data_IF_264053091316
#
_entry.id   IF_264053091316
#
_cell.length_a   1.000
_cell.length_b   1.000
_cell.length_c   1.000
_cell.angle_alpha   90.00
_cell.angle_beta   90.00
_cell.angle_gamma   90.00
#
_symmetry.space_group_name_H-M   'P 1'
#
loop_
_entity.id
_entity.type
_entity.pdbx_description
1 polymer ?
#
# COMPACT_ATOMS: atom_id res chain seq x y z
N UNK A 1 -6.72 11.02 -35.71
CA UNK A 1 -7.46 10.95 -35.35
C UNK A 1 -7.47 12.33 -35.70
N UNK A 2 -8.86 12.50 -36.52
CA UNK A 2 -8.18 13.94 -36.48
C UNK A 2 -9.57 15.02 -35.80
N UNK A 3 -9.34 16.22 -35.23
CA UNK A 3 -10.01 17.08 -34.34
C UNK A 3 -10.86 17.56 -35.15
N UNK A 4 -11.41 18.39 -36.12
CA UNK A 4 -11.32 18.68 -37.14
C UNK A 4 -12.48 18.41 -38.04
N UNK A 5 -12.19 16.41 -38.19
CA UNK A 5 -13.55 15.90 -38.67
C UNK A 5 -14.37 15.45 -37.39
N UNK A 6 -13.69 14.94 -36.60
CA UNK A 6 -14.62 15.07 -35.84
C UNK A 6 -15.65 16.03 -34.69
N UNK A 7 -15.01 17.39 -34.78
CA UNK A 7 -15.73 18.42 -34.58
C UNK A 7 -17.50 18.27 -35.70
N UNK A 8 -16.77 18.48 -37.21
CA UNK A 8 -17.71 18.48 -38.08
C UNK A 8 -18.77 17.53 -38.02
N UNK A 9 -18.52 16.19 -37.65
CA UNK A 9 -19.56 15.07 -37.58
C UNK A 9 -20.74 15.43 -36.41
N UNK A 10 -20.34 15.88 -35.25
CA UNK A 10 -20.43 16.35 -34.30
C UNK A 10 -21.37 17.78 -34.26
N UNK A 11 -20.88 18.28 -34.82
CA UNK A 11 -21.95 19.93 -35.43
C UNK A 11 -23.12 19.51 -35.95
N UNK A 12 -22.85 18.74 -37.35
CA UNK A 12 -24.06 17.83 -38.00
C UNK A 12 -25.19 17.30 -37.66
N UNK A 13 -24.90 16.26 -36.58
CA UNK A 13 -25.47 15.81 -35.35
C UNK A 13 -26.29 16.78 -34.63
N UNK A 14 -25.79 17.93 -33.97
CA UNK A 14 -26.02 18.80 -32.99
C UNK A 14 -26.64 19.76 -34.02
N UNK A 15 -27.07 19.93 -34.82
CA UNK A 15 -27.67 20.88 -35.96
C UNK A 15 -28.84 20.59 -36.31
N UNK A 16 -28.84 18.89 -37.00
CA UNK A 16 -29.78 18.00 -36.86
C UNK A 16 -30.84 18.09 -36.04
N UNK A 17 -30.24 17.21 -35.13
CA UNK A 17 -30.78 16.64 -34.15
C UNK A 17 -30.47 17.52 -32.55
N UNK A 18 -30.91 18.83 -32.24
CA UNK A 18 -30.53 19.53 -31.35
C UNK A 18 -31.24 19.31 -29.74
N UNK A 19 -32.32 18.43 -30.01
CA UNK A 19 -32.93 17.67 -28.81
C UNK A 19 -32.79 16.65 -28.19
N UNK A 20 -31.95 15.98 -29.56
CA UNK A 20 -31.62 14.21 -29.03
C UNK A 20 -30.59 14.05 -28.72
N UNK A 21 -29.94 14.29 -27.53
CA UNK A 21 -28.21 13.79 -26.55
C UNK A 21 -28.57 12.32 -27.06
N UNK A 22 -28.98 11.41 -27.59
CA UNK A 22 -28.82 9.65 -27.29
C UNK A 22 -28.44 9.50 -29.14
N UNK A 23 -28.54 10.48 -30.04
CA UNK A 23 -27.68 10.58 -31.14
C UNK A 23 -26.81 11.14 -31.68
N UNK A 24 -26.32 11.89 -30.52
CA UNK A 24 -24.81 12.26 -30.98
C UNK A 24 -23.71 11.61 -30.17
N UNK A 25 -24.19 10.88 -29.06
CA UNK A 25 -23.55 9.77 -28.35
C UNK A 25 -23.06 8.39 -29.03
N UNK A 26 -24.21 8.30 -30.10
CA UNK A 26 -24.00 6.96 -31.04
C UNK A 26 -22.82 7.45 -32.10
N UNK A 27 -23.26 8.72 -33.26
CA UNK A 27 -22.56 9.61 -33.72
C UNK A 27 -20.67 9.13 -33.02
N UNK A 28 -20.71 9.66 -32.24
CA UNK A 28 -19.51 9.63 -31.33
C UNK A 28 -18.93 8.36 -31.17
N UNK A 29 -19.49 7.13 -30.80
CA UNK A 29 -19.20 6.04 -30.84
C UNK A 29 -18.95 5.41 -31.71
N UNK A 30 -20.09 5.46 -33.21
CA UNK A 30 -19.85 4.99 -34.65
C UNK A 30 -18.08 5.85 -35.21
N UNK A 31 -18.10 7.28 -34.93
CA UNK A 31 -17.00 7.46 -35.58
C UNK A 31 -15.86 6.87 -34.66
N UNK A 32 -15.64 7.19 -33.72
CA UNK A 32 -14.56 6.03 -32.61
C UNK A 32 -14.18 4.96 -33.03
N UNK A 33 -15.65 3.99 -32.71
CA UNK A 33 -15.55 2.75 -33.70
C UNK A 33 -14.54 2.76 -35.12
N UNK A 34 -15.48 3.72 -35.95
CA UNK A 34 -14.78 3.67 -37.49
C UNK A 34 -13.19 3.72 -37.54
N UNK A 35 -12.78 4.72 -36.83
CA UNK A 35 -11.39 4.73 -36.79
C UNK A 35 -10.46 4.20 -35.75
N UNK A 36 -11.31 3.91 -34.35
CA UNK A 36 -10.13 3.23 -33.51
C UNK A 36 -10.15 1.26 -33.45
N UNK A 37 -9.55 0.97 -34.57
CA UNK A 37 -10.12 -0.92 -34.80
C UNK A 37 -9.23 -1.38 -33.71
N UNK A 38 -9.83 -1.97 -32.83
CA UNK A 38 -8.78 -2.75 -32.06
C UNK A 38 -7.90 -4.25 -32.95
N UNK A 39 -6.93 -4.59 -31.80
CA UNK A 39 -6.14 -5.80 -32.26
C UNK A 39 -7.70 -6.92 -32.00
N UNK A 40 -6.94 -8.07 -33.01
CA UNK A 40 -7.73 -9.03 -33.23
C UNK A 40 -7.53 -10.31 -32.07
N UNK A 41 -6.76 -9.90 -31.36
CA UNK A 41 -5.81 -10.96 -30.67
C UNK A 41 -7.08 -11.47 -29.07
N UNK A 42 -7.48 -10.53 -28.48
CA UNK A 42 -7.78 -10.39 -27.03
C UNK A 42 -8.88 -10.05 -26.96
N UNK A 43 -10.16 -10.59 -25.87
CA UNK A 43 -11.20 -9.71 -25.76
C UNK A 43 -11.48 -8.53 -24.40
N UNK A 44 -10.39 -9.06 -23.80
CA UNK A 44 -9.96 -8.01 -22.79
C UNK A 44 -8.82 -6.77 -22.79
N UNK A 45 -8.19 -6.84 -24.05
CA UNK A 45 -6.86 -6.52 -24.52
C UNK A 45 -5.90 -6.33 -23.85
N UNK A 46 -5.59 -7.28 -22.80
CA UNK A 46 -4.92 -7.71 -21.68
C UNK A 46 -3.50 -7.38 -21.94
N UNK A 47 -2.63 -7.61 -23.34
CA UNK A 47 -1.98 -7.17 -23.46
C UNK A 47 -1.37 -5.82 -23.90
N UNK A 48 -2.50 -5.05 -23.83
CA UNK A 48 -2.66 -3.51 -24.08
C UNK A 48 -2.29 -2.82 -22.91
N UNK A 49 -2.05 -1.38 -23.04
CA UNK A 49 -1.69 -0.47 -21.93
C UNK A 49 -3.44 -0.06 -21.48
N UNK A 50 -3.71 0.03 -20.07
CA UNK A 50 -4.88 -0.18 -19.59
C UNK A 50 -5.70 1.13 -20.46
N UNK A 51 -4.97 2.07 -20.87
CA UNK A 51 -5.97 3.80 -21.39
C UNK A 51 -6.29 2.84 -22.69
N UNK A 52 -5.57 2.43 -23.79
CA UNK A 52 -5.90 1.70 -24.74
C UNK A 52 -7.31 1.19 -25.05
N UNK A 53 -7.92 1.96 -26.23
CA UNK A 53 -7.61 2.28 -27.48
C UNK A 53 -7.62 4.06 -26.89
N UNK A 54 -8.11 4.36 -25.98
CA UNK A 54 -7.87 5.83 -25.48
C UNK A 54 -6.69 6.59 -25.33
N UNK A 55 -5.55 5.76 -25.35
CA UNK A 55 -4.30 6.53 -25.59
C UNK A 55 -4.22 6.94 -26.65
N UNK A 56 -4.72 6.82 -27.74
CA UNK A 56 -4.25 6.78 -29.11
C UNK A 56 -4.97 8.89 -29.67
N UNK A 57 -6.11 8.75 -28.27
CA UNK A 57 -6.46 9.71 -28.78
C UNK A 57 -5.88 11.09 -28.20
N UNK A 58 -5.55 11.83 -29.05
CA UNK A 58 -5.24 13.62 -28.66
C UNK A 58 -6.09 14.12 -27.51
N UNK A 59 -5.24 14.91 -26.39
CA UNK A 59 -5.84 15.85 -25.14
C UNK A 59 -6.98 16.46 -26.01
N UNK A 60 -6.73 16.91 -27.12
CA UNK A 60 -7.70 18.48 -27.57
C UNK A 60 -9.09 17.20 -28.08
N UNK A 61 -8.75 16.09 -28.43
CA UNK A 61 -10.36 15.42 -28.97
C UNK A 61 -10.78 14.79 -27.53
N UNK A 62 -10.15 14.50 -26.59
CA UNK A 62 -10.34 14.13 -25.04
C UNK A 62 -11.52 14.77 -25.00
N UNK A 63 -11.01 16.31 -24.73
CA UNK A 63 -12.06 17.34 -24.28
C UNK A 63 -13.26 17.56 -25.13
N UNK A 64 -12.63 17.71 -26.63
CA UNK A 64 -14.94 16.90 -27.04
C UNK A 64 -15.46 16.47 -26.75
N UNK A 65 -14.69 15.31 -26.65
CA UNK A 65 -15.24 13.91 -26.07
C UNK A 65 -16.17 14.39 -24.44
N UNK A 66 -15.41 14.82 -23.97
CA UNK A 66 -16.11 15.22 -22.23
C UNK A 66 -16.93 16.11 -22.61
N UNK A 67 -16.55 17.13 -23.32
CA UNK A 67 -17.66 18.13 -23.53
C UNK A 67 -19.08 17.59 -23.61
N UNK A 68 -18.99 16.85 -25.05
CA UNK A 68 -20.21 16.28 -25.70
C UNK A 68 -20.93 15.29 -24.19
N UNK A 69 -20.15 14.40 -23.60
CA UNK A 69 -20.63 13.89 -22.80
C UNK A 69 -20.85 14.30 -21.71
N UNK A 70 -20.84 15.11 -21.17
CA UNK A 70 -21.11 16.58 -20.39
C UNK A 70 -23.15 16.88 -20.67
N UNK A 71 -23.10 17.19 -21.72
CA UNK A 71 -24.03 17.76 -22.30
C UNK A 71 -25.22 16.54 -22.40
N UNK A 72 -24.87 15.75 -22.74
CA UNK A 72 -25.65 14.14 -22.82
C UNK A 72 -25.60 13.51 -21.64
N UNK A 73 -25.53 14.35 -20.40
CA UNK A 73 -25.58 13.26 -19.23
C UNK A 73 -26.88 12.08 -18.66
N UNK A 74 -27.61 13.00 -19.13
CA UNK A 74 -29.35 12.79 -18.98
C UNK A 74 -29.61 11.51 -19.81
N UNK A 75 -28.80 10.68 -20.54
CA UNK A 75 -29.15 9.75 -21.48
C UNK A 75 -27.59 8.25 -21.33
N UNK A 76 -26.53 9.46 -20.26
CA UNK A 76 -24.98 8.31 -20.71
C UNK A 76 -25.60 6.54 -19.72
N UNK A 77 -25.91 6.19 -18.98
CA UNK A 77 -26.56 5.24 -18.64
C UNK A 77 -27.12 4.03 -19.49
N UNK A 78 -28.58 4.82 -20.80
CA UNK A 78 -28.68 3.60 -21.30
C UNK A 78 -27.94 4.21 -22.85
N UNK A 79 -27.34 4.85 -22.81
CA UNK A 79 -26.22 5.01 -23.96
C UNK A 79 -25.11 3.62 -23.63
N UNK A 80 -24.60 3.67 -22.80
CA UNK A 80 -23.46 2.63 -22.17
C UNK A 80 -24.34 0.76 -22.26
N UNK A 81 -25.66 0.92 -21.81
CA UNK A 81 -26.70 -0.54 -22.11
C UNK A 81 -26.21 -0.85 -23.75
N UNK A 82 -26.70 0.29 -23.85
CA UNK A 82 -26.78 0.08 -25.63
C UNK A 82 -24.74 -0.23 -26.26
N UNK A 83 -24.29 0.15 -25.90
CA UNK A 83 -22.72 0.20 -25.88
C UNK A 83 -22.42 -1.20 -25.79
N UNK A 84 -23.12 -1.70 -24.43
CA UNK A 84 -22.75 -3.23 -23.92
C UNK A 84 -23.54 -4.27 -24.94
N UNK A 85 -24.62 -4.16 -25.22
CA UNK A 85 -25.20 -4.65 -25.83
C UNK A 85 -25.16 -4.85 -27.75
N UNK A 86 -24.69 -3.93 -27.91
CA UNK A 86 -24.07 -3.66 -29.26
C UNK A 86 -22.88 -4.70 -29.11
N UNK A 87 -22.00 -4.59 -28.51
CA UNK A 87 -20.36 -5.40 -28.19
C UNK A 87 -20.79 -6.99 -28.19
N UNK A 88 -21.91 -7.43 -27.19
CA UNK A 88 -22.56 -8.69 -27.35
C UNK A 88 -23.43 -9.26 -28.34
N UNK A 89 -23.73 -8.34 -29.21
CA UNK A 89 -24.20 -8.68 -30.64
C UNK A 89 -23.60 -8.81 -31.72
N UNK A 90 -22.79 -7.88 -32.06
CA UNK A 90 -21.63 -8.54 -32.89
C UNK A 90 -20.66 -9.68 -32.43
N UNK A 91 -20.71 -9.85 -31.05
CA UNK A 91 -20.12 -10.81 -30.67
C UNK A 91 -20.71 -12.39 -31.27
N UNK A 92 -21.93 -12.40 -31.69
CA UNK A 92 -22.46 -13.36 -31.94
C UNK A 92 -22.66 -13.83 -33.54
N UNK A 93 -22.39 -12.39 -34.37
CA UNK A 93 -22.53 -12.39 -36.25
C UNK A 93 -20.94 -13.03 -36.51
N UNK A 94 -19.90 -12.96 -35.94
CA UNK A 94 -18.56 -13.86 -36.39
C UNK A 94 -18.09 -14.91 -35.26
N UNK A 95 -17.89 -16.33 -35.79
CA UNK A 95 -16.65 -16.79 -35.05
C UNK A 95 -15.66 -16.85 -35.17
N UNK A 96 -15.14 -16.04 -35.95
CA UNK A 96 -13.89 -15.33 -36.20
C UNK A 96 -13.47 -13.95 -35.46
N UNK A 97 -12.62 -13.77 -34.76
CA UNK A 97 -12.41 -12.38 -34.03
C UNK A 97 -12.10 -11.28 -35.07
N UNK A 98 -13.29 -10.48 -35.62
CA UNK A 98 -13.02 -9.52 -36.45
C UNK A 98 -14.27 -8.71 -35.54
N UNK A 99 -13.86 -7.69 -34.58
CA UNK A 99 -14.24 -6.83 -33.79
C UNK A 99 -13.96 -5.75 -34.27
N UNK A 100 -15.19 -4.95 -34.88
CA UNK A 100 -15.43 -3.63 -35.21
C UNK A 100 -16.27 -2.58 -34.05
N UNK A 101 -16.27 -2.91 -32.93
CA UNK A 101 -17.30 -1.65 -32.07
C UNK A 101 -16.47 -2.09 -30.95
N UNK A 102 -15.23 -1.83 -30.53
CA UNK A 102 -14.45 -1.55 -29.48
C UNK A 102 -13.70 -0.16 -29.14
N UNK A 103 -13.95 1.08 -29.64
CA UNK A 103 -13.50 2.25 -29.33
C UNK A 103 -14.20 3.05 -28.34
N UNK A 104 -15.53 2.59 -28.05
CA UNK A 104 -15.96 3.28 -26.93
C UNK A 104 -16.33 2.98 -25.83
N UNK A 105 -15.57 1.91 -25.44
CA UNK A 105 -15.61 1.43 -23.97
C UNK A 105 -15.38 2.28 -22.70
N UNK A 106 -14.60 3.28 -23.48
CA UNK A 106 -13.67 4.44 -22.25
C UNK A 106 -14.27 5.89 -22.70
N UNK A 107 -16.42 5.72 -22.65
CA UNK A 107 -16.90 7.10 -22.42
C UNK A 107 -16.69 7.34 -20.38
N UNK A 108 -15.93 8.68 -20.13
CA UNK A 108 -16.04 8.94 -19.22
C UNK A 108 -17.16 8.95 -18.75
N UNK A 109 -18.34 7.98 -19.04
CA UNK A 109 -19.44 7.84 -18.41
C UNK A 109 -19.46 7.89 -16.80
N UNK A 110 -19.20 8.10 -16.40
CA UNK A 110 -19.39 8.18 -14.26
C UNK A 110 -20.94 7.49 -14.36
N UNK A 111 -20.67 6.28 -14.45
CA UNK A 111 -22.19 5.33 -14.63
C UNK A 111 -22.78 5.28 -13.11
N UNK A 112 -24.07 6.18 -13.38
CA UNK A 112 -24.91 6.19 -12.11
C UNK A 112 -24.46 4.81 -10.98
N UNK A 113 -24.84 3.35 -11.28
CA UNK A 113 -24.41 2.72 -10.80
C UNK A 113 -23.90 1.43 -11.58
N UNK A 114 -22.92 1.04 -11.67
CA UNK A 114 -21.71 0.64 -12.05
C UNK A 114 -21.83 -1.01 -11.67
N UNK A 115 -22.23 -1.38 -10.06
CA UNK A 115 -22.77 -2.45 -9.73
C UNK A 115 -24.37 -2.68 -9.99
N UNK A 116 -25.31 -2.29 -10.55
CA UNK A 116 -26.45 -2.72 -11.09
C UNK A 116 -26.81 -4.51 -11.18
N UNK A 117 -27.58 -5.31 -10.32
CA UNK A 117 -27.89 -6.42 -10.06
C UNK A 117 -28.19 -6.44 -11.97
N UNK A 118 -28.90 -6.01 -12.91
CA UNK A 118 -29.00 -6.21 -14.32
C UNK A 118 -27.90 -7.11 -14.54
N UNK A 119 -26.31 -6.56 -14.20
CA UNK A 119 -24.92 -6.56 -15.19
C UNK A 119 -24.74 -8.36 -14.27
N UNK A 120 -25.44 -8.68 -13.45
CA UNK A 120 -24.80 -9.51 -12.69
C UNK A 120 -26.14 -10.56 -13.14
N UNK A 121 -27.22 -10.73 -13.39
CA UNK A 121 -27.84 -11.11 -14.58
C UNK A 121 -27.83 -11.64 -15.71
N UNK A 122 -26.85 -10.28 -16.46
CA UNK A 122 -25.73 -11.11 -17.88
C UNK A 122 -25.35 -11.55 -17.68
N UNK A 123 -24.31 -11.65 -17.05
CA UNK A 123 -23.42 -12.63 -16.80
C UNK A 123 -23.41 -14.00 -16.24
N UNK A 124 -24.68 -14.18 -15.45
CA UNK A 124 -25.24 -15.39 -15.04
C UNK A 124 -25.67 -15.82 -15.98
N UNK A 125 -26.38 -15.05 -16.87
CA UNK A 125 -27.01 -15.76 -19.02
C UNK A 125 -26.01 -16.11 -19.88
N UNK A 126 -24.73 -15.33 -19.58
CA UNK A 126 -23.85 -15.59 -20.36
C UNK A 126 -22.69 -16.82 -19.76
N UNK A 127 -22.79 -17.09 -19.01
CA UNK A 127 -21.50 -18.02 -18.27
C UNK A 127 -21.30 -18.98 -19.09
N UNK A 128 -21.63 -19.49 -19.94
CA UNK A 128 -20.86 -20.68 -20.82
C UNK A 128 -20.19 -20.25 -22.20
N UNK A 129 -20.19 -18.91 -22.27
CA UNK A 129 -19.23 -18.06 -23.07
C UNK A 129 -18.45 -17.40 -22.61
N UNK A 130 -17.28 -17.70 -21.92
CA UNK A 130 -15.97 -16.99 -22.08
C UNK A 130 -15.74 -15.59 -22.26
N UNK A 131 -15.96 -15.19 -23.64
CA UNK A 131 -15.69 -14.31 -24.58
C UNK A 131 -16.58 -13.12 -24.11
N UNK A 132 -18.11 -13.30 -24.20
CA UNK A 132 -19.18 -12.37 -23.87
C UNK A 132 -18.79 -12.19 -22.03
N UNK A 133 -18.95 -12.69 -21.69
CA UNK A 133 -18.71 -12.90 -19.81
C UNK A 133 -17.37 -11.32 -19.78
N UNK A 134 -16.29 -11.67 -20.60
CA UNK A 134 -14.74 -11.32 -20.35
C UNK A 134 -15.18 -9.52 -21.10
N UNK A 135 -16.03 -9.39 -21.79
CA UNK A 135 -16.47 -8.05 -22.70
C UNK A 135 -17.32 -7.36 -21.30
N UNK A 136 -18.01 -7.90 -20.76
CA UNK A 136 -18.98 -7.37 -19.74
C UNK A 136 -18.07 -6.69 -18.77
N UNK A 137 -17.29 -7.76 -18.16
CA UNK A 137 -16.35 -7.39 -17.39
C UNK A 137 -15.61 -5.95 -17.63
N UNK A 138 -15.19 -6.34 -19.11
CA UNK A 138 -13.96 -4.94 -19.35
C UNK A 138 -14.67 -3.72 -19.48
N UNK A 139 -15.45 -3.91 -20.04
CA UNK A 139 -16.97 -2.77 -19.75
C UNK A 139 -16.73 -1.90 -18.49
N UNK A 140 -17.44 -3.02 -17.42
CA UNK A 140 -17.60 -2.22 -16.10
C UNK A 140 -16.36 -1.70 -15.62
N UNK A 141 -15.50 -2.60 -16.00
CA UNK A 141 -13.98 -2.62 -15.06
C UNK A 141 -13.56 -0.75 -15.39
N UNK A 142 -14.29 -0.37 -16.35
CA UNK A 142 -13.67 0.93 -17.50
C UNK A 142 -13.58 2.26 -15.73
N UNK A 143 -14.76 1.95 -15.26
CA UNK A 143 -15.41 3.23 -14.62
C UNK A 143 -13.91 3.24 -13.01
N UNK A 144 -13.41 1.70 -12.51
CA UNK A 144 -12.31 2.29 -11.64
C UNK A 144 -10.74 2.80 -12.24
N UNK A 145 -10.64 3.13 -13.28
CA UNK A 145 -9.35 3.85 -13.54
C UNK A 145 -9.48 5.66 -13.47
N UNK A 146 -10.61 5.48 -13.66
CA UNK A 146 -10.59 7.25 -12.89
C UNK A 146 -10.60 7.65 -11.33
N UNK A 147 -11.49 6.30 -10.86
CA UNK A 147 -11.53 6.48 -9.49
C UNK A 147 -11.73 5.08 -8.88
N UNK A 148 -10.25 5.08 -7.56
CA UNK A 148 -10.20 3.82 -6.33
C UNK A 148 -11.44 3.20 -6.31
N UNK A 149 -12.51 4.48 -5.73
CA UNK A 149 -13.86 3.89 -4.93
C UNK A 149 -14.70 3.13 -5.84
N UNK A 150 -15.01 3.80 -7.38
CA UNK A 150 -15.82 3.39 -8.32
C UNK A 150 -15.53 1.68 -8.56
N UNK A 151 -14.09 1.81 -9.16
CA UNK A 151 -13.16 1.00 -9.54
C UNK A 151 -13.17 -0.33 -8.43
N UNK A 152 -13.03 -0.41 -6.68
CA UNK A 152 -13.42 -1.28 -6.27
C UNK A 152 -14.55 -1.77 -5.45
N UNK A 153 -15.79 -0.86 -5.80
CA UNK A 153 -16.99 -1.39 -5.99
C UNK A 153 -17.65 -1.95 -6.75
N UNK A 154 -16.92 -1.85 -8.39
CA UNK A 154 -16.81 -2.79 -9.24
C UNK A 154 -16.54 -4.04 -9.42
N UNK A 155 -14.82 -4.08 -8.41
CA UNK A 155 -14.65 -5.84 -8.11
C UNK A 155 -15.06 -6.08 -7.53
N UNK A 156 -15.54 -5.79 -6.13
CA UNK A 156 -16.26 -6.34 -4.88
C UNK A 156 -17.64 -6.78 -5.33
N UNK A 157 -18.34 -5.62 -6.05
CA UNK A 157 -19.97 -6.03 -6.52
C UNK A 157 -19.84 -7.11 -7.94
N UNK A 158 -19.22 -7.67 -8.92
CA UNK A 158 -19.06 -7.79 -10.29
C UNK A 158 -18.08 -8.85 -10.37
N UNK A 159 -17.06 -8.46 -9.78
CA UNK A 159 -15.62 -9.05 -10.39
C UNK A 159 -15.42 -10.46 -9.39
N UNK A 160 -15.74 -10.01 -7.95
CA UNK A 160 -15.40 -10.90 -6.75
C UNK A 160 -16.26 -11.99 -6.79
N UNK A 161 -17.21 -12.14 -7.14
CA UNK A 161 -18.47 -13.73 -6.92
C UNK A 161 -17.84 -14.13 -8.46
N UNK A 162 -17.23 -13.91 -9.73
CA UNK A 162 -16.60 -14.45 -10.46
C UNK A 162 -15.21 -15.26 -10.63
N UNK A 163 -15.00 -14.65 -9.58
CA UNK A 163 -13.22 -15.41 -9.03
C UNK A 163 -13.27 -17.48 -8.91
N UNK A 164 -14.57 -17.93 -8.73
CA UNK A 164 -14.33 -19.07 -8.79
C UNK A 164 -14.81 -20.03 -10.66
N UNK A 165 -14.99 -18.74 -11.54
CA UNK A 165 -14.72 -19.09 -12.61
C UNK A 165 -13.29 -18.99 -13.55
N UNK A 166 -13.02 -20.81 -13.59
CA UNK A 166 -11.82 -20.66 -13.99
C UNK A 166 -11.04 -19.82 -15.19
N UNK A 167 -12.31 -19.27 -16.01
CA UNK A 167 -11.70 -18.48 -17.57
C UNK A 167 -11.94 -17.40 -17.06
N UNK A 168 -12.74 -16.79 -15.82
CA UNK A 168 -12.92 -15.33 -15.48
C UNK A 168 -11.88 -14.99 -14.71
N UNK A 169 -11.83 -15.59 -13.62
CA UNK A 169 -10.50 -15.38 -12.72
C UNK A 169 -9.37 -14.95 -13.06
N UNK A 170 -8.77 -15.34 -14.15
CA UNK A 170 -7.38 -14.05 -14.47
C UNK A 170 -7.71 -12.79 -15.10
N UNK A 171 -8.94 -12.38 -15.42
CA UNK A 171 -9.31 -11.23 -15.71
C UNK A 171 -9.27 -10.15 -14.37
N UNK A 172 -10.55 -11.09 -13.21
CA UNK A 172 -10.75 -10.38 -12.54
C UNK A 172 -9.61 -9.59 -11.33
N UNK A 173 -8.28 -10.67 -11.12
CA UNK A 173 -7.33 -10.28 -10.96
C UNK A 173 -6.15 -9.50 -11.37
N UNK A 174 -6.24 -9.51 -12.76
CA UNK A 174 -5.38 -8.27 -13.72
C UNK A 174 -5.79 -7.16 -13.53
N UNK A 175 -7.34 -7.09 -13.23
CA UNK A 175 -8.23 -6.28 -12.73
C UNK A 175 -7.78 -5.53 -11.66
N UNK A 176 -7.75 -6.17 -10.60
CA UNK A 176 -7.29 -5.64 -9.01
C UNK A 176 -5.90 -4.86 -8.80
N UNK A 177 -4.94 -5.75 -9.66
CA UNK A 177 -3.56 -5.71 -9.66
C UNK A 177 -3.54 -4.46 -10.29
N UNK A 178 -3.43 -4.21 -11.75
CA UNK A 178 -3.95 -3.01 -12.38
C UNK A 178 -4.51 -1.71 -11.33
N UNK A 179 -5.87 -1.99 -10.78
CA UNK A 179 -6.44 -0.81 -10.44
C UNK A 179 -5.47 0.03 -9.22
N UNK A 180 -4.67 -1.04 -8.12
CA UNK A 180 -4.43 -0.89 -6.89
C UNK A 180 -2.64 -0.38 -7.59
N UNK A 181 -2.10 -0.65 -8.60
CA UNK A 181 -0.68 0.09 -9.75
C UNK A 181 -1.46 1.64 -9.77
N UNK A 182 -3.06 1.55 -10.29
CA UNK A 182 -2.81 2.41 -11.00
C UNK A 182 -2.97 4.01 -9.95
N UNK A 183 -3.58 3.42 -8.37
CA UNK A 183 -4.42 4.54 -7.84
C UNK A 183 -3.08 3.95 -6.59
N UNK A 184 -2.26 5.09 -6.12
CA UNK A 184 -1.00 4.86 -5.27
C UNK A 184 -1.48 4.14 -3.57
N UNK A 185 -2.43 5.87 -4.00
CA UNK A 185 -3.25 6.14 -2.68
C UNK A 185 -4.13 5.32 -1.83
N UNK A 186 -3.99 4.16 -1.26
CA UNK A 186 -5.72 3.12 -1.38
C UNK A 186 -6.22 3.61 -0.15
N UNK A 187 -5.91 4.50 0.63
CA UNK A 187 -7.11 5.35 1.84
C UNK A 187 -8.04 5.31 1.41
N UNK A 188 -8.55 5.61 -0.14
CA UNK A 188 -9.81 6.14 -0.54
C UNK A 188 -10.65 4.94 -0.82
N UNK A 189 -9.74 3.77 -0.49
CA UNK A 189 -10.73 2.39 -1.18
C UNK A 189 -10.66 1.70 0.92
N UNK A 190 -10.67 2.08 1.39
CA UNK A 190 -10.41 1.60 3.04
C UNK A 190 -11.96 1.60 3.46
N UNK A 191 -12.78 2.96 3.21
CA UNK A 191 -14.37 2.89 3.34
C UNK A 191 -15.47 1.97 2.48
N UNK A 192 -14.70 1.39 1.22
CA UNK A 192 -15.43 0.78 0.59
C UNK A 192 -15.59 -0.49 0.54
N UNK A 193 -14.57 -1.15 1.54
CA UNK A 193 -14.63 -2.79 1.76
C UNK A 193 -15.30 -2.70 3.27
N UNK A 194 -17.00 -3.15 3.02
CA UNK A 194 -17.89 -3.45 4.22
C UNK A 194 -17.42 -4.66 4.56
N UNK A 195 -17.83 -5.09 5.86
CA UNK A 195 -17.94 -6.05 6.63
C UNK A 195 -17.86 -7.31 5.91
N UNK A 196 -19.29 -7.28 4.74
CA UNK A 196 -19.72 -8.16 4.43
C UNK A 196 -18.33 -8.74 2.79
N UNK A 197 -17.63 -7.95 2.75
CA UNK A 197 -16.91 -8.02 1.72
C UNK A 197 -15.62 -8.09 2.15
N UNK A 198 -15.09 -7.92 3.48
CA UNK A 198 -14.03 -8.11 3.88
C UNK A 198 -13.50 -9.30 4.29
N UNK A 199 -14.50 -10.10 4.69
CA UNK A 199 -13.86 -11.83 4.84
C UNK A 199 -13.81 -12.72 3.11
N UNK A 200 -14.88 -12.38 2.31
CA UNK A 200 -14.20 -12.82 1.30
C UNK A 200 -12.61 -12.34 0.55
N UNK A 201 -12.78 -11.55 0.91
CA UNK A 201 -11.32 -10.25 0.24
C UNK A 201 -9.96 -11.12 1.26
N UNK A 202 -10.55 -11.38 2.68
CA UNK A 202 -9.23 -12.24 3.52
C UNK A 202 -9.11 -13.49 3.18
N UNK A 203 -10.28 -13.54 2.77
CA UNK A 203 -10.17 -15.28 2.52
C UNK A 203 -9.44 -15.61 0.83
N UNK A 204 -9.83 -14.41 0.31
CA UNK A 204 -8.84 -14.70 -0.93
C UNK A 204 -7.48 -14.47 -0.93
N UNK A 205 -7.21 -13.32 -0.29
CA UNK A 205 -5.79 -13.07 -0.22
C UNK A 205 -4.99 -13.82 0.83
N UNK A 206 -5.38 -14.81 1.70
CA UNK A 206 -4.65 -15.43 2.33
C UNK A 206 -4.91 -17.04 2.65
N UNK A 207 -6.17 -17.83 1.86
CA UNK A 207 -6.08 -18.87 1.45
C UNK A 207 -5.50 -19.46 0.28
N UNK A 208 -4.73 -20.50 1.00
CA UNK A 208 -3.59 -21.55 -0.52
C UNK A 208 -4.90 -22.47 -1.18
N UNK A 209 -4.60 -22.53 -2.64
CA UNK A 209 -5.89 -23.31 -3.61
C UNK A 209 -7.31 -22.47 -3.79
N UNK A 210 -7.09 -21.07 -3.57
CA UNK A 210 -8.19 -19.93 -4.76
C UNK A 210 -6.75 -19.95 -5.73
N UNK A 211 -7.49 -20.17 -7.01
CA UNK A 211 -7.20 -19.81 -8.51
C UNK A 211 -5.45 -18.59 -8.35
N UNK A 212 -5.26 -18.55 -7.69
CA UNK A 212 -4.72 -17.41 -7.75
C UNK A 212 -3.18 -17.57 -6.56
N UNK A 213 -2.16 -17.03 -7.15
CA UNK A 213 -0.95 -17.26 -6.60
C UNK A 213 -1.32 -15.40 -5.66
N UNK A 214 -0.94 -14.91 -4.53
CA UNK A 214 -1.37 -14.03 -3.80
C UNK A 214 -0.61 -12.65 -4.56
N UNK A 215 -1.74 -12.00 -4.38
CA UNK A 215 -1.30 -10.55 -5.42
C UNK A 215 -0.79 -9.63 -4.51
N UNK A 216 0.05 -8.92 -4.70
CA UNK A 216 0.79 -7.93 -3.92
C UNK A 216 0.30 -6.63 -3.45
N UNK A 217 -1.12 -6.32 -4.11
CA UNK A 217 -1.47 -5.17 -4.38
C UNK A 217 -2.61 -5.31 -3.12
N UNK A 218 -3.07 -6.50 -3.07
CA UNK A 218 -4.38 -6.86 -2.36
C UNK A 218 -3.97 -7.03 -0.71
N UNK A 219 -2.98 -7.01 -0.39
CA UNK A 219 -2.61 -7.41 0.64
C UNK A 219 -2.64 -5.77 1.41
N UNK A 220 -1.82 -4.81 1.11
CA UNK A 220 -1.95 -3.69 1.91
C UNK A 220 -3.40 -2.83 1.84
N UNK A 221 -3.90 -3.47 0.25
CA UNK A 221 -5.84 -2.82 0.56
C UNK A 221 -6.57 -3.79 1.88
N UNK A 222 -6.28 -4.98 2.64
CA UNK A 222 -6.89 -5.41 3.34
C UNK A 222 -6.48 -5.49 4.84
N UNK A 223 -5.26 -4.70 4.63
CA UNK A 223 -4.77 -4.85 6.07
C UNK A 223 -5.05 -3.16 6.33
N UNK A 224 -4.99 -2.04 5.61
CA UNK A 224 -5.58 -0.79 5.42
C UNK A 224 -6.69 -0.81 5.57
N UNK A 225 -7.80 -1.61 5.02
CA UNK A 225 -9.34 -2.03 5.17
C UNK A 225 -9.30 -2.49 6.96
N UNK A 226 -8.52 -3.31 7.27
CA UNK A 226 -8.90 -3.92 8.91
C UNK A 226 -9.02 -2.82 9.91
N UNK A 227 -7.98 -1.62 9.50
CA UNK A 227 -8.13 -0.71 10.53
C UNK A 227 -9.15 0.17 10.67
N UNK A 228 -10.48 0.21 9.82
CA UNK A 228 -11.90 0.39 9.68
C UNK A 228 -12.76 -1.08 9.86
N UNK A 229 -12.31 -2.21 9.71
CA UNK A 229 -13.02 -3.32 10.22
C UNK A 229 -13.16 -3.50 11.53
N UNK A 230 -14.28 -3.41 12.49
CA UNK A 230 -14.21 -3.99 13.71
C UNK A 230 -13.73 -5.43 13.87
N UNK A 231 -13.65 -6.53 13.22
CA UNK A 231 -13.66 -7.87 13.50
C UNK A 231 -12.45 -7.75 12.55
N UNK A 232 -11.04 -8.18 12.92
CA UNK A 232 -10.27 -9.37 12.24
C UNK A 232 -10.68 -10.06 13.92
N UNK A 233 -11.17 -11.02 13.53
CA UNK A 233 -10.98 -12.69 14.50
C UNK A 233 -11.64 -13.19 13.14
N UNK A 234 -10.39 -14.58 12.83
CA UNK A 234 -10.53 -15.33 11.55
C UNK A 234 -11.66 -16.55 12.41
N UNK A 235 -12.71 -16.98 11.64
CA UNK A 235 -13.04 -17.80 11.24
C UNK A 235 -12.43 -19.25 10.51
N UNK A 236 -11.13 -19.71 11.22
CA UNK A 236 -9.96 -20.13 10.77
C UNK A 236 -10.38 -21.93 11.28
N UNK A 237 -11.01 -22.27 11.20
CA UNK A 237 -11.68 -23.75 11.04
C UNK A 237 -12.62 -24.55 9.66
N UNK A 238 -13.01 -23.92 8.44
CA UNK A 238 -13.39 -24.40 7.33
C UNK A 238 -12.90 -24.01 6.36
N UNK A 239 -11.62 -24.85 6.36
CA UNK A 239 -11.17 -25.39 5.05
C UNK A 239 -9.68 -25.31 4.54
N UNK A 240 -8.94 -26.21 6.36
CA UNK A 240 -7.51 -26.61 5.74
C UNK A 240 -7.60 -27.71 5.23
N UNK A 241 -7.80 -27.75 3.84
CA UNK A 241 -6.94 -28.75 2.64
C UNK A 241 -5.87 -28.36 2.79
N UNK A 242 -5.25 -30.11 2.63
CA UNK A 242 -3.41 -30.10 2.65
C UNK A 242 -2.92 -29.05 1.72
N UNK A 243 -2.02 -28.17 1.65
CA UNK A 243 -1.72 -27.25 0.69
C UNK A 243 -0.96 -25.86 1.19
N UNK A 244 -1.04 -25.50 2.21
CA UNK A 244 -0.18 -24.72 3.03
C UNK A 244 1.18 -25.08 3.40
N UNK A 245 2.23 -24.14 3.46
CA UNK A 245 3.26 -23.98 4.30
C UNK A 245 2.59 -23.09 5.89
N UNK A 246 1.91 -23.38 6.60
CA UNK A 246 0.69 -22.62 7.93
C UNK A 246 1.21 -21.59 7.90
N UNK A 247 2.89 -21.39 8.58
CA UNK A 247 3.31 -20.64 9.33
C UNK A 247 3.29 -19.14 8.66
N UNK A 248 3.42 -19.23 7.16
CA UNK A 248 3.35 -17.61 6.54
C UNK A 248 2.15 -17.13 6.74
N UNK A 249 0.71 -17.78 6.14
CA UNK A 249 -0.46 -16.86 6.26
C UNK A 249 -0.40 -16.77 7.90
N UNK A 250 -0.78 -17.27 8.45
CA UNK A 250 -0.78 -17.48 10.16
C UNK A 250 0.30 -15.93 10.65
N UNK A 251 1.35 -15.89 10.28
CA UNK A 251 2.53 -14.18 10.25
C UNK A 251 1.97 -13.14 10.34
N UNK A 252 1.17 -13.19 8.66
CA UNK A 252 0.79 -11.94 8.28
C UNK A 252 -0.48 -11.47 8.85
N UNK A 253 -1.49 -12.37 8.74
CA UNK A 253 -2.54 -12.25 9.67
C UNK A 253 -2.58 -11.90 11.14
N UNK A 254 -1.39 -12.12 11.76
CA UNK A 254 -1.10 -11.83 13.18
C UNK A 254 -0.49 -10.37 13.18
N UNK A 255 0.29 -10.08 11.63
CA UNK A 255 0.53 -8.86 11.83
C UNK A 255 -0.10 -7.71 11.60
N UNK A 256 -1.25 -8.07 10.54
CA UNK A 256 -2.23 -7.45 10.44
C UNK A 256 -3.29 -6.84 11.72
N UNK A 257 -3.81 -8.18 12.55
CA UNK A 257 -4.19 -7.91 13.75
C UNK A 257 -3.62 -7.14 14.46
N UNK A 258 -2.19 -7.28 14.82
CA UNK A 258 -1.27 -6.42 15.51
C UNK A 258 -1.18 -4.68 15.43
N UNK A 259 -1.50 -4.53 13.63
CA UNK A 259 -1.52 -3.11 12.93
C UNK A 259 -2.73 -2.56 13.83
N UNK A 260 -3.87 -3.35 13.50
CA UNK A 260 -5.44 -3.10 13.86
C UNK A 260 -5.91 -2.10 15.48
N UNK A 261 -4.80 -3.36 16.12
CA UNK A 261 -4.83 -3.02 17.76
C UNK A 261 -3.76 -1.70 17.93
N UNK A 262 -3.26 -1.27 17.20
CA UNK A 262 -2.40 0.14 16.79
C UNK A 262 -3.00 0.95 16.38
N UNK A 263 -4.24 0.85 15.71
CA UNK A 263 -5.02 1.93 14.82
C UNK A 263 -5.41 2.75 15.78
N UNK A 264 -6.71 1.25 16.09
CA UNK A 264 -7.96 1.62 16.63
C UNK A 264 -7.73 1.11 18.11
N UNK A 265 -8.27 2.03 19.11
CA UNK A 265 -8.47 2.00 20.84
C UNK A 265 -9.35 0.68 20.84
N UNK A 266 -10.54 0.40 20.31
CA UNK A 266 -11.69 -0.22 20.46
C UNK A 266 -11.83 -1.55 20.08
N UNK A 267 -10.39 -1.95 19.09
CA UNK A 267 -10.10 -3.20 18.72
C UNK A 267 -10.22 -3.92 20.01
N UNK A 268 -9.28 -3.16 21.36
CA UNK A 268 -8.90 -4.19 22.15
C UNK A 268 -10.43 -4.30 23.01
N UNK A 269 -11.07 -4.15 22.88
CA UNK A 269 -12.66 -3.84 23.56
C UNK A 269 -13.10 -5.24 22.88
N UNK A 270 -13.19 -4.96 21.67
CA UNK A 270 -14.01 -6.28 20.72
C UNK A 270 -12.62 -7.59 21.08
N UNK A 271 -11.90 -7.17 21.36
CA UNK A 271 -10.38 -8.29 21.52
C UNK A 271 -11.25 -9.09 22.97
N UNK A 272 -11.26 -8.58 24.18
CA UNK A 272 -11.87 -8.87 25.25
C UNK A 272 -13.06 -9.92 25.16
N UNK A 273 -13.52 -9.09 24.53
CA UNK A 273 -15.29 -10.20 24.39
C UNK A 273 -15.37 -11.25 23.57
N UNK A 274 -14.35 -11.30 22.68
CA UNK A 274 -14.04 -12.61 22.00
C UNK A 274 -13.16 -13.74 22.38
N UNK A 275 -12.07 -13.24 23.68
CA UNK A 275 -11.25 -13.61 24.14
C UNK A 275 -11.61 -15.69 24.56
N UNK A 276 -13.09 -15.36 25.29
CA UNK A 276 -12.94 -16.85 25.89
C UNK A 276 -13.60 -18.10 24.80
N UNK A 277 -14.30 -17.37 23.70
CA UNK A 277 -14.14 -17.90 22.78
C UNK A 277 -13.52 -18.39 21.42
N UNK A 278 -12.04 -17.70 21.63
CA UNK A 278 -10.90 -17.84 20.69
C UNK A 278 -9.56 -17.81 21.38
N UNK A 279 -9.52 -19.06 21.88
CA UNK A 279 -8.31 -19.01 23.35
C UNK A 279 -6.97 -19.45 22.25
N UNK A 280 -7.34 -20.61 21.09
CA UNK A 280 -6.58 -21.06 20.49
C UNK A 280 -5.65 -19.78 19.68
N UNK A 281 -6.12 -19.44 19.45
CA UNK A 281 -6.02 -17.95 17.91
C UNK A 281 -5.74 -16.87 18.71
N UNK A 282 -5.89 -16.49 20.29
CA UNK A 282 -5.67 -15.65 21.21
C UNK A 282 -4.15 -16.00 21.81
N UNK A 283 -3.88 -16.90 21.73
CA UNK A 283 -2.60 -17.38 22.34
C UNK A 283 -1.45 -16.96 21.23
N UNK A 284 -1.59 -17.55 20.01
CA UNK A 284 -1.11 -17.05 18.95
C UNK A 284 -0.57 -15.51 18.43
N UNK A 285 -1.89 -14.57 18.74
CA UNK A 285 -1.58 -12.82 19.27
C UNK A 285 -0.66 -12.62 20.18
N UNK A 286 -1.21 -13.17 21.33
CA UNK A 286 -0.27 -12.57 22.42
C UNK A 286 1.57 -12.96 22.20
N UNK A 287 1.58 -14.23 21.36
CA UNK A 287 3.14 -14.70 21.23
C UNK A 287 3.50 -13.96 19.76
N UNK A 288 3.40 -13.42 19.35
CA UNK A 288 3.14 -12.25 18.29
C UNK A 288 3.74 -11.13 18.81
N UNK A 289 2.58 -10.08 19.66
CA UNK A 289 2.78 -9.31 20.63
C UNK A 289 3.85 -9.29 20.86
N UNK A 290 4.36 -10.43 21.99
CA UNK A 290 5.47 -10.44 22.72
C UNK A 290 6.99 -10.49 22.29
N UNK A 291 6.90 -11.31 20.35
CA UNK A 291 8.01 -10.96 19.79
C UNK A 291 8.10 -9.21 19.22
N UNK A 292 7.10 -8.74 18.57
CA UNK A 292 6.75 -7.75 18.14
C UNK A 292 6.72 -6.05 19.87
N UNK A 293 6.93 -6.80 20.72
CA UNK A 293 6.72 -5.91 21.70
C UNK A 293 8.10 -4.34 21.32
N UNK A 294 9.12 -4.27 21.26
CA UNK A 294 10.51 -3.54 21.52
C UNK A 294 9.88 -2.76 20.24
N UNK A 295 9.47 -2.94 19.19
CA UNK A 295 8.66 -1.72 17.68
C UNK A 295 7.61 -1.45 18.39
N UNK A 296 6.89 -1.82 19.38
CA UNK A 296 5.44 -1.50 19.60
C UNK A 296 5.50 0.07 20.20
N UNK A 297 4.80 0.67 19.77
CA UNK A 297 4.61 2.00 20.29
C UNK A 297 3.74 1.96 22.00
N UNK A 298 4.05 2.87 22.60
CA UNK A 298 3.47 3.10 24.09
C UNK A 298 2.37 3.56 24.62
N UNK A 299 1.75 3.96 23.49
CA UNK A 299 0.48 3.86 23.85
C UNK A 299 -0.15 2.61 23.36
N UNK A 300 0.58 1.78 22.37
CA UNK A 300 0.06 0.54 22.45
C UNK A 300 0.11 -0.37 23.57
N UNK A 301 1.64 0.04 23.88
CA UNK A 301 2.23 -1.27 24.99
C UNK A 301 1.22 -0.71 26.28
N UNK A 302 0.25 0.34 26.62
CA UNK A 302 -0.20 0.58 27.81
C UNK A 302 -1.40 -0.21 27.67
N UNK A 303 -2.29 -0.16 26.41
CA UNK A 303 -3.62 -0.76 25.89
C UNK A 303 -3.34 -1.87 25.93
N UNK A 304 -2.34 -2.78 25.34
CA UNK A 304 -1.96 -4.08 25.56
C UNK A 304 -1.80 -4.46 27.32
N UNK A 305 -1.22 -3.83 27.93
CA UNK A 305 -0.73 -4.11 29.16
C UNK A 305 -2.27 -4.19 30.18
N UNK A 306 -3.11 -3.18 30.03
CA UNK A 306 -4.22 -3.69 30.28
C UNK A 306 -4.98 -4.48 29.83
N UNK A 307 -5.03 -4.74 28.59
CA UNK A 307 -5.87 -6.43 28.39
C UNK A 307 -5.37 -7.32 28.65
N UNK A 308 -3.80 -8.02 29.04
CA UNK A 308 -3.46 -8.79 29.40
C UNK A 308 -3.39 -9.17 30.18
N UNK A 309 -3.92 -7.86 31.43
CA UNK A 309 -4.01 -7.91 33.27
C UNK A 309 -5.73 -8.70 32.73
N UNK A 310 -6.46 -8.34 32.46
CA UNK A 310 -7.68 -8.92 31.99
C UNK A 310 -7.79 -10.04 32.15
N UNK A 311 -7.38 -10.65 30.19
CA UNK A 311 -6.89 -11.89 30.34
C UNK A 311 -6.63 -12.74 31.61
N UNK A 312 -5.16 -12.28 32.32
CA UNK A 312 -5.16 -12.92 33.16
C UNK A 312 -5.74 -12.80 34.21
N UNK A 313 -6.71 -12.56 34.94
CA UNK A 313 -8.16 -12.64 35.28
C UNK A 313 -9.08 -13.30 34.85
N UNK A 314 -8.91 -13.59 33.70
CA UNK A 314 -10.46 -14.03 32.85
C UNK A 314 -9.23 -15.66 32.50
N UNK A 315 -7.93 -16.32 32.82
CA UNK A 315 -7.31 -17.16 32.48
C UNK A 315 -7.60 -18.30 33.62
N UNK A 316 -7.47 -17.17 35.02
CA UNK A 316 -7.52 -17.67 36.32
C UNK A 316 -8.97 -18.72 36.57
N UNK A 317 -10.02 -17.19 36.11
CA UNK A 317 -11.25 -17.52 36.66
C UNK A 317 -11.48 -19.47 35.43
N UNK A 318 -10.92 -18.98 34.07
CA UNK A 318 -11.39 -20.71 33.47
C UNK A 318 -10.88 -21.67 33.86
N UNK A 319 -9.25 -21.65 34.37
CA UNK A 319 -8.63 -22.88 34.83
C UNK A 319 -9.25 -23.61 36.46
N UNK A 320 -9.88 -22.54 37.38
CA UNK A 320 -10.73 -22.96 38.23
C UNK A 320 -12.02 -23.80 37.82
N UNK A 321 -12.20 -23.61 36.22
CA UNK A 321 -13.38 -25.01 36.02
C UNK A 321 -13.28 -26.23 35.50
N UNK A 322 -12.17 -26.90 35.50
CA UNK A 322 -11.43 -27.80 35.85
C UNK A 322 -10.46 -28.89 34.72
N UNK A 323 -10.01 -29.72 34.48
CA UNK A 323 -8.22 -30.09 33.68
C UNK A 323 -8.57 -29.94 32.52
N UNK A 324 -9.63 -29.89 32.40
CA UNK A 324 -9.83 -29.94 30.79
C UNK A 324 -9.67 -28.09 30.22
N UNK A 325 -10.12 -27.46 30.66
CA UNK A 325 -10.23 -26.15 30.10
C UNK A 325 -8.63 -25.51 30.38
N UNK A 326 -7.96 -26.06 31.56
CA UNK A 326 -6.75 -25.99 31.97
C UNK A 326 -5.72 -25.68 30.97
N UNK A 327 -5.90 -27.22 29.72
CA UNK A 327 -5.21 -27.26 28.61
C UNK A 327 -5.28 -26.33 28.33
N UNK A 328 -6.51 -25.99 27.47
CA UNK A 328 -7.08 -25.18 26.42
C UNK A 328 -6.45 -23.46 27.29
N UNK A 329 -6.24 -23.14 28.05
CA UNK A 329 -5.81 -22.08 28.80
C UNK A 329 -4.54 -21.58 29.23
N UNK A 330 -3.49 -22.96 29.03
CA UNK A 330 -2.22 -22.90 29.36
C UNK A 330 -1.51 -21.82 28.26
N UNK A 331 -1.70 -21.90 27.24
CA UNK A 331 -1.22 -21.33 26.03
C UNK A 331 -1.05 -20.00 26.33
N UNK A 332 -2.43 -19.51 26.44
CA UNK A 332 -2.73 -18.16 26.67
C UNK A 332 -2.42 -17.64 28.11
N UNK A 333 -2.13 -18.27 29.08
CA UNK A 333 -1.53 -18.25 30.48
C UNK A 333 -0.24 -18.12 30.49
N UNK A 334 0.82 -18.47 29.69
CA UNK A 334 2.11 -18.43 29.75
C UNK A 334 2.47 -17.07 29.18
N UNK A 335 1.67 -16.79 27.66
CA UNK A 335 2.39 -15.74 27.03
C UNK A 335 1.72 -14.80 27.98
N UNK A 336 0.69 -14.65 28.60
CA UNK A 336 0.22 -13.26 29.64
C UNK A 336 1.17 -13.33 30.52
N UNK A 337 1.94 -14.45 31.12
CA UNK A 337 2.78 -13.84 32.08
C UNK A 337 4.41 -13.80 31.52
N UNK A 338 4.30 -14.04 30.27
CA UNK A 338 5.72 -13.62 29.69
C UNK A 338 5.41 -12.02 29.42
N UNK A 339 4.57 -11.48 28.72
CA UNK A 339 4.05 -10.37 28.59
C UNK A 339 4.38 -9.46 29.50
N UNK A 340 3.75 -10.03 30.60
CA UNK A 340 3.24 -8.62 32.18
C UNK A 340 5.27 -9.10 32.83
N UNK A 341 5.60 -9.72 32.63
CA UNK A 341 7.19 -10.04 32.88
C UNK A 341 7.88 -9.12 31.76
N UNK A 342 7.90 -9.15 30.91
CA UNK A 342 8.77 -7.72 30.05
C UNK A 342 8.17 -6.43 30.18
N UNK A 343 6.54 -6.53 30.30
CA UNK A 343 6.44 -5.11 31.08
C UNK A 343 6.65 -4.46 32.59
N UNK A 344 7.24 -5.54 33.47
CA UNK A 344 7.93 -4.95 34.63
C UNK A 344 9.56 -5.19 34.09
N UNK A 345 9.57 -5.52 33.19
CA UNK A 345 11.39 -4.98 32.63
C UNK A 345 12.12 -3.79 32.59
N UNK A 346 11.49 -2.82 33.27
CA UNK A 346 12.38 -1.58 33.24
C UNK A 346 13.38 -2.06 33.94
N UNK A 347 14.27 -2.61 32.97
CA UNK A 347 15.52 -3.14 33.50
C UNK A 347 16.51 -2.00 34.91
N UNK A 348 16.79 -2.29 35.80
CA UNK A 348 17.57 -2.25 36.88
C UNK A 348 18.65 -1.25 36.16
N UNK A 349 18.94 0.47 37.17
CA UNK A 349 19.46 0.80 36.25
C UNK A 349 21.29 0.93 36.60
N UNK A 350 21.67 -0.64 36.00
CA UNK A 350 23.22 -0.90 36.26
C UNK A 350 24.14 0.11 35.54
N UNK A 351 23.66 0.25 34.74
CA UNK A 351 24.86 1.11 34.42
C UNK A 351 25.10 3.12 34.72
N UNK A 352 23.68 3.37 35.30
CA UNK A 352 23.66 4.64 36.27
C UNK A 352 24.57 4.36 37.14
N UNK A 353 24.33 3.33 37.92
CA UNK A 353 24.62 2.63 39.51
C UNK A 353 25.88 2.62 38.85
N UNK A 354 26.85 1.71 38.18
CA UNK A 354 28.02 1.92 37.71
C UNK A 354 28.83 2.81 37.61
N UNK A 355 28.12 4.15 36.70
CA UNK A 355 28.73 5.19 36.60
C UNK A 355 28.54 5.92 37.38
N UNK A 356 27.95 6.20 38.50
CA UNK A 356 27.79 6.75 39.94
C UNK A 356 29.25 6.50 40.40
N UNK A 357 29.34 5.16 40.42
CA UNK A 357 30.09 3.87 41.90
C UNK A 357 32.13 4.67 41.07
N UNK A 358 31.95 4.68 39.66
CA UNK A 358 33.10 4.81 38.76
C UNK A 358 33.32 6.83 39.23
N UNK A 359 32.76 7.61 39.40
CA UNK A 359 32.40 9.19 39.57
C UNK A 359 32.87 9.12 41.14
N UNK A 360 32.54 8.29 41.78
CA UNK A 360 32.87 8.45 43.52
C UNK A 360 34.54 7.41 43.62
N UNK A 361 34.65 6.64 42.63
CA UNK A 361 36.13 5.85 42.72
C UNK A 361 37.14 7.01 42.52
N UNK A 362 36.73 8.03 41.48
CA UNK A 362 37.63 8.55 40.64
C UNK A 362 37.85 9.83 41.07
N UNK A 363 36.39 10.07 41.67
CA UNK A 363 37.03 11.43 42.92
C UNK A 363 37.79 11.28 44.46
N UNK A 364 37.60 9.59 44.57
CA UNK A 364 38.36 9.61 45.87
C UNK A 364 39.96 9.67 45.68
N UNK A 365 40.72 8.99 44.21
CA UNK A 365 41.69 8.74 43.51
C UNK A 365 42.03 10.63 43.43
N UNK A 366 41.23 11.03 43.18
CA UNK A 366 41.59 12.74 42.92
C UNK A 366 41.84 13.30 44.23
N UNK A 367 41.00 13.15 44.95
CA UNK A 367 41.14 13.41 46.56
C UNK A 367 42.68 13.46 46.99
N UNK A 368 42.62 12.03 46.91
CA UNK A 368 44.17 10.96 47.46
C UNK A 368 45.51 11.74 46.93
N UNK A 369 45.49 11.62 45.56
CA UNK A 369 46.08 12.82 45.23
C UNK A 369 46.78 13.59 45.10
N UNK A 370 45.61 14.88 45.52
CA UNK A 370 45.63 16.35 46.13
C UNK A 370 46.27 16.28 47.27
N UNK A 371 45.58 15.69 48.01
CA UNK A 371 46.14 15.30 49.90
C UNK A 371 47.39 14.99 50.20
N UNK A 372 47.87 14.44 49.06
CA UNK A 372 49.56 13.73 49.35
C UNK A 372 50.39 14.29 48.42
N UNK A 373 49.99 15.74 47.27
CA UNK A 373 50.96 16.34 46.56
C UNK A 373 51.61 15.41 45.32
N UNK A 374 51.57 14.21 45.49
CA UNK A 374 52.08 13.46 44.30
C UNK A 374 51.47 11.54 44.38
N UNK A 375 51.29 11.39 42.89
CA UNK A 375 51.07 9.88 42.73
C UNK A 375 51.68 8.99 43.36
N UNK A 376 53.15 8.76 43.72
CA UNK A 376 54.09 8.33 44.30
C UNK A 376 54.35 8.05 45.80
N UNK A 377 53.20 8.81 46.39
CA UNK A 377 53.27 9.37 47.64
C UNK A 377 51.80 9.15 48.09
N UNK A 378 50.83 8.81 47.48
CA UNK A 378 49.12 8.44 47.73
C UNK A 378 48.99 7.22 48.17
N UNK A 379 48.48 6.87 49.60
CA UNK A 379 48.31 5.52 49.85
C UNK A 379 46.95 4.64 48.56
N UNK A 380 46.28 5.29 47.51
CA UNK A 380 45.95 4.65 46.87
C UNK A 380 46.77 4.24 45.69
N UNK A 381 47.95 4.71 45.30
CA UNK A 381 48.90 4.19 44.63
C UNK A 381 49.35 3.04 45.12
N UNK A 382 49.80 3.00 45.89
CA UNK A 382 50.43 2.31 47.16
C UNK A 382 49.73 0.98 47.16
N UNK A 383 48.57 0.75 47.05
CA UNK A 383 47.40 -0.32 47.22
C UNK A 383 47.51 -0.82 45.75
N UNK A 384 47.21 0.31 44.42
CA UNK A 384 47.11 -0.16 43.14
C UNK A 384 48.84 -0.86 42.65
N UNK A 385 50.03 -0.94 43.26
CA UNK A 385 51.00 -0.97 43.31
C UNK A 385 51.41 -3.03 43.68
N UNK A 386 50.30 -2.81 44.78
CA UNK A 386 51.12 -4.20 45.91
C UNK A 386 49.68 -5.04 45.22
N UNK A 387 48.54 -4.59 44.90
CA UNK A 387 47.34 -5.60 43.92
C UNK A 387 47.94 -5.58 42.67
N UNK A 388 49.05 -5.25 41.83
CA UNK A 388 49.65 -5.55 40.55
C UNK A 388 48.22 -4.92 39.98
N UNK A 389 47.44 -4.11 40.11
CA UNK A 389 46.49 -3.72 38.99
C UNK A 389 47.72 -2.30 38.22
N UNK A 390 48.24 -1.54 38.72
CA UNK A 390 49.49 -0.63 38.02
C UNK A 390 49.47 -0.75 36.52
N UNK A 391 50.12 -2.22 37.29
CA UNK A 391 51.44 -2.74 35.98
C UNK A 391 50.08 -3.46 35.09
N UNK A 392 49.15 -4.21 35.12
CA UNK A 392 48.34 -4.60 34.10
C UNK A 392 47.67 -3.36 33.72
N UNK A 393 47.54 -2.50 34.16
CA UNK A 393 46.70 -0.80 33.56
C UNK A 393 47.71 -0.64 32.62
N UNK A 394 48.87 -0.44 33.06
CA UNK A 394 50.17 -0.17 32.08
C UNK A 394 50.06 -0.94 30.61
N UNK A 395 50.12 -2.06 31.16
CA UNK A 395 49.75 -3.05 30.13
C UNK A 395 49.23 -2.82 29.15
N UNK A 396 47.65 -3.05 29.64
CA UNK A 396 46.82 -2.52 28.81
C UNK A 396 46.26 -1.45 28.22
N UNK A 397 47.20 0.11 28.73
CA UNK A 397 47.24 1.13 28.25
C UNK A 397 48.25 1.39 26.91
N UNK A 398 49.52 0.12 26.86
CA UNK A 398 50.31 0.54 25.77
C UNK A 398 50.06 -0.45 24.62
N UNK A 399 48.94 -1.39 25.02
CA UNK A 399 48.05 -2.31 23.97
C UNK A 399 47.34 -1.75 23.06
N UNK A 400 46.16 -0.89 24.38
CA UNK A 400 44.90 0.01 23.53
C UNK A 400 45.95 1.31 22.63
N UNK A 401 46.92 1.98 23.64
CA UNK A 401 47.64 2.90 22.64
C UNK A 401 48.19 2.40 21.29
N UNK A 402 48.78 1.19 21.60
CA UNK A 402 49.25 0.18 19.72
C UNK A 402 48.14 0.25 19.04
N UNK A 403 46.91 -0.53 19.52
CA UNK A 403 46.15 -0.66 18.48
C UNK A 403 45.25 0.74 17.97
N UNK A 404 44.93 1.62 18.64
CA UNK A 404 44.53 2.82 18.69
C UNK A 404 45.54 3.83 17.53
N UNK A 405 46.74 3.38 17.61
CA UNK A 405 47.63 4.30 16.25
C UNK A 405 47.24 3.59 15.22
N UNK A 406 47.91 1.95 15.53
CA UNK A 406 47.48 1.23 14.64
C UNK A 406 45.90 1.31 13.63
N UNK A 407 44.73 1.43 14.10
CA UNK A 407 43.63 1.62 13.75
C UNK A 407 43.62 3.39 12.61
N UNK A 408 44.63 4.46 13.69
CA UNK A 408 44.59 5.66 12.79
C UNK A 408 45.58 5.87 11.88
N UNK A 409 46.63 4.79 11.92
CA UNK A 409 47.11 4.38 10.56
C UNK A 409 47.04 3.86 9.50
N UNK A 410 45.65 2.52 9.95
CA UNK A 410 44.78 2.03 9.13
C UNK A 410 43.61 2.66 8.89
N UNK A 411 43.19 3.70 9.02
CA UNK A 411 42.29 4.92 8.80
C UNK A 411 43.30 5.72 7.51
N UNK A 412 43.92 6.30 7.86
CA UNK A 412 44.69 7.38 7.09
C UNK A 412 45.21 6.63 5.84
N UNK A 413 44.78 5.27 5.90
CA UNK A 413 45.79 4.85 4.48
C UNK A 413 44.38 4.26 3.38
N UNK A 414 43.39 3.91 4.41
CA UNK A 414 42.10 3.63 3.63
C UNK A 414 40.96 4.69 3.38
N UNK A 415 41.33 5.93 4.06
CA UNK A 415 40.41 7.14 3.89
C UNK A 415 40.46 7.37 2.19
N UNK A 416 41.71 7.41 1.91
CA UNK A 416 42.25 8.14 0.50
C UNK A 416 41.20 7.28 -0.75
N UNK A 417 41.88 5.99 -0.67
CA UNK A 417 41.32 4.98 -1.43
C UNK A 417 39.54 4.52 -1.55
N UNK A 418 39.08 4.78 -0.16
CA UNK A 418 37.58 4.93 0.20
C UNK A 418 36.92 6.40 -0.53
N UNK A 419 37.49 7.46 -0.41
CA UNK A 419 37.08 8.72 -1.46
C UNK A 419 37.62 8.80 -2.57
N UNK A 420 38.42 8.08 -3.09
CA UNK A 420 38.37 7.95 -4.66
C UNK A 420 37.93 6.92 -5.49
N UNK A 421 37.07 6.26 -4.53
CA UNK A 421 36.10 5.29 -5.26
C UNK A 421 34.32 5.52 -5.04
N UNK A 422 34.08 6.59 -3.81
CA UNK A 422 33.22 6.92 -3.79
C UNK A 422 33.24 8.42 -4.63
N UNK A 423 33.84 9.10 -4.89
CA UNK A 423 34.27 10.27 -6.00
C UNK A 423 34.24 9.59 -7.33
N UNK A 424 34.30 8.25 -8.08
CA UNK A 424 34.47 7.60 -9.15
C UNK A 424 33.11 7.20 -9.38
N UNK A 425 32.30 6.62 -8.10
CA UNK A 425 30.53 6.35 -8.30
C UNK A 425 30.24 7.96 -8.33
N UNK A 426 30.47 8.53 -7.82
CA UNK A 426 29.63 9.90 -7.75
C UNK A 426 30.04 11.01 -8.98
N UNK A 427 30.94 10.85 -9.14
CA UNK A 427 31.22 12.08 -10.12
C UNK A 427 29.95 12.09 -11.84
N UNK A 428 29.92 10.49 -12.09
CA UNK A 428 29.08 10.19 -13.28
C UNK A 428 27.66 10.84 -12.93
N UNK A 429 27.12 10.82 -11.34
CA UNK A 429 25.78 11.24 -11.53
C UNK A 429 25.67 12.47 -11.15
N UNK A 430 26.79 13.38 -10.58
CA UNK A 430 27.05 14.63 -10.25
C UNK A 430 26.90 15.81 -11.89
N UNK A 431 27.53 14.74 -12.73
CA UNK A 431 27.71 15.36 -14.36
C UNK A 431 26.43 15.54 -14.74
N UNK A 432 25.33 13.97 -14.84
CA UNK A 432 24.48 14.09 -14.87
C UNK A 432 23.24 15.21 -14.27
N UNK A 433 23.56 15.19 -13.19
CA UNK A 433 22.75 16.38 -12.70
C UNK A 433 23.35 17.84 -13.31
N UNK A 434 24.04 17.97 -13.01
CA UNK A 434 24.82 19.70 -13.94
C UNK A 434 24.43 19.92 -14.81
N UNK A 435 24.39 18.47 -16.09
CA UNK A 435 23.68 18.74 -17.40
C UNK A 435 22.45 18.83 -17.04
N UNK A 436 21.73 18.40 -16.62
CA UNK A 436 20.05 18.41 -16.29
C UNK A 436 20.09 20.03 -15.86
N UNK A 437 20.63 20.33 -15.12
CA UNK A 437 20.52 21.67 -14.51
C UNK A 437 20.62 22.72 -15.13
N UNK A 438 21.56 22.52 -16.33
CA UNK A 438 21.91 23.37 -17.63
C UNK A 438 20.98 23.71 -18.25
N UNK A 439 20.60 22.39 -18.83
CA UNK A 439 18.95 22.50 -19.34
C UNK A 439 17.97 22.81 -19.18
N UNK A 440 17.83 22.65 -17.69
CA UNK A 440 16.62 23.46 -17.24
C UNK A 440 16.84 24.80 -16.71
N UNK A 441 18.10 25.56 -16.84
CA UNK A 441 18.39 27.00 -16.94
C UNK A 441 18.32 27.75 -18.06
N UNK A 442 18.57 27.11 -18.76
CA UNK A 442 18.44 27.59 -20.44
C UNK A 442 16.75 27.83 -21.00
N UNK A 443 15.91 26.55 -20.27
CA UNK A 443 14.61 26.37 -20.46
C UNK A 443 13.94 27.67 -19.86
N UNK A 444 14.09 28.00 -18.50
CA UNK A 444 13.94 28.85 -17.45
C UNK A 444 14.40 30.42 -18.07
N UNK A 445 15.20 30.45 -19.08
CA UNK A 445 16.02 31.41 -19.25
C UNK A 445 14.86 31.54 -20.85
N UNK A 446 14.84 30.97 -21.66
CA UNK A 446 13.69 31.46 -22.45
C UNK A 446 12.63 31.28 -21.87
N UNK A 447 11.71 30.71 -21.10
CA UNK A 447 10.74 31.43 -20.83
C UNK A 447 10.18 32.32 -19.96
N UNK A 448 11.94 32.98 -19.13
CA UNK A 448 11.64 34.11 -18.68
C UNK A 448 11.63 35.30 -20.00
N UNK A 449 12.85 35.17 -20.88
CA UNK A 449 13.00 35.70 -21.66
C UNK A 449 11.84 36.30 -22.44
N UNK A 450 10.71 35.59 -23.30
CA UNK A 450 9.65 35.26 -24.09
C UNK A 450 8.02 35.65 -22.76
N UNK A 451 8.37 35.80 -21.90
CA UNK A 451 7.30 36.69 -20.89
C UNK A 451 7.99 37.77 -20.87
N UNK A 452 9.10 38.54 -20.40
CA UNK A 452 9.60 39.77 -20.65
C UNK A 452 9.13 40.34 -21.59
N UNK A 453 9.52 39.65 -23.06
CA UNK A 453 9.39 40.14 -24.21
C UNK A 453 7.66 40.65 -24.41
N UNK A 454 7.06 39.84 -23.92
CA UNK A 454 5.49 39.85 -24.00
C UNK A 454 5.09 40.79 -23.11
N UNK A 455 5.96 40.68 -21.41
CA UNK A 455 5.29 42.34 -20.89
C UNK A 455 5.79 43.37 -21.52
N UNK A 456 7.07 43.57 -22.41
CA UNK A 456 7.63 44.63 -22.85
C UNK A 456 6.79 45.54 -23.78
N UNK A 457 5.95 44.80 -25.00
CA UNK A 457 5.50 44.77 -25.90
C UNK A 457 3.57 44.96 -24.93
N UNK A 458 3.30 44.79 -24.02
CA UNK A 458 1.60 45.00 -23.21
C UNK A 458 2.27 45.89 -22.94
N UNK A 459 3.35 46.64 -22.15
CA UNK A 459 3.79 47.90 -21.59
C UNK A 459 3.25 49.56 -22.11
N UNK A 460 3.54 49.59 -23.19
CA UNK A 460 3.02 50.86 -23.79
C UNK A 460 1.48 50.90 -23.87
N UNK A 461 0.35 49.58 -23.82
CA UNK A 461 -0.93 49.84 -24.10
C UNK A 461 -1.46 49.92 -22.60
N UNK A 462 -0.57 49.09 -21.35
CA UNK A 462 -0.82 49.57 -20.20
C UNK A 462 -0.91 51.17 -19.92
N UNK A 463 0.16 51.51 -19.56
CA UNK A 463 0.61 53.35 -20.15
C UNK A 463 -0.44 53.77 -20.33
N UNK A 464 -1.20 53.35 -21.75
CA UNK A 464 -2.23 54.08 -22.44
C UNK A 464 -3.26 54.14 -21.20
N UNK A 465 -3.83 53.09 -21.60
CA UNK A 465 -4.74 52.50 -20.95
C UNK A 465 -4.76 53.29 -19.21
N UNK A 466 -3.99 53.39 -18.60
CA UNK A 466 -3.41 54.14 -17.02
C UNK A 466 -3.75 55.50 -17.22
N UNK A 467 -3.38 55.69 -18.45
CA UNK A 467 -3.66 57.70 -18.69
C UNK A 467 -5.45 58.28 -18.77
#
# INVERSE_FOLDING_TARGET
LDVAELQKELDKSQNVFPENPSVWVKDLAGYLNYKLQAPRSDPALSQHAHDYPYCLVSKELKNVIRSLLGKASGVLELFFDHCIYTMLQELDKSPEPGWGGRADGRTDVALSDPCSPQYLELLRSHQNRPAKCLTILWALGQAGFADLAEGLRVWLGVMLPVLGIKALSPYAVAYLDRLLMMHPNLTKGFGMIGPKDFFPLLDFAFMPNNSLSPSPGARPLCTGAAGHARLLVPRGEAGLGAGCEPVLCSLQLLASMSQCLSVDPLSFSVWRQLYTKHLSQSSLLLNHLLESWDSSSRKVRQALQETVRSFAVTNEELAARGPGAEQDVAACETACKALLRKMKGRGFPWSRLLLVLLIFAAGFLLHDVRTHGSLQASASARVLRSSGILSASQHAWHKASHYALEGYRWLERTLPACCSRAAAVLQPTLQLLWAKMGELALHLGEQCSARLSWAWDRLPWLLEWVR
#
